data_IF_529520044313
#
_entry.id   IF_529520044313
#
_cell.length_a   1.000
_cell.length_b   1.000
_cell.length_c   1.000
_cell.angle_alpha   90.00
_cell.angle_beta   90.00
_cell.angle_gamma   90.00
#
_symmetry.space_group_name_H-M   'P 1'
#
loop_
_entity.id
_entity.type
_entity.pdbx_description
1 polymer ?
#
# COMPACT_ATOMS: atom_id res chain seq x y z
N UNK A 1 -25.27 11.82 -4.00
CA UNK A 1 -25.41 10.34 -3.73
C UNK A 1 -24.69 9.56 -4.77
N UNK A 2 -23.05 10.42 -5.11
CA UNK A 2 -22.34 10.14 -5.92
C UNK A 2 -20.31 9.69 -5.26
N UNK A 3 -20.21 9.05 -4.23
CA UNK A 3 -19.18 8.79 -3.87
C UNK A 3 -18.70 7.72 -4.04
N UNK A 4 -19.53 6.64 -3.91
CA UNK A 4 -19.86 5.03 -4.21
C UNK A 4 -19.11 5.00 -5.94
N UNK A 5 -20.25 5.57 -6.50
CA UNK A 5 -19.90 5.62 -7.99
C UNK A 5 -19.31 5.87 -8.25
N UNK A 6 -18.50 6.82 -8.34
CA UNK A 6 -16.88 7.63 -8.68
C UNK A 6 -16.12 6.85 -8.47
N UNK A 7 -16.00 6.20 -7.25
CA UNK A 7 -14.79 4.92 -6.86
C UNK A 7 -14.81 3.82 -7.62
N UNK A 8 -16.13 3.22 -7.73
CA UNK A 8 -16.49 2.21 -8.34
C UNK A 8 -16.04 2.38 -10.07
N UNK A 9 -16.58 3.77 -10.74
CA UNK A 9 -15.64 3.66 -12.00
C UNK A 9 -14.09 3.99 -11.97
N UNK A 10 -13.46 4.81 -10.89
CA UNK A 10 -12.08 4.46 -10.82
C UNK A 10 -11.36 3.35 -10.78
N UNK A 11 -12.05 2.24 -9.68
CA UNK A 11 -11.58 1.25 -9.84
C UNK A 11 -11.44 0.71 -11.37
N UNK A 12 -12.86 0.57 -12.02
CA UNK A 12 -13.18 -0.57 -13.28
C UNK A 12 -11.97 0.28 -14.05
N UNK A 13 -11.43 1.24 -14.20
CA UNK A 13 -10.32 1.84 -15.29
C UNK A 13 -9.18 0.87 -14.97
N UNK A 14 -8.74 0.38 -13.86
CA UNK A 14 -7.36 0.06 -13.57
C UNK A 14 -7.60 -1.63 -12.69
N UNK A 15 -8.80 -2.14 -12.68
CA UNK A 15 -9.08 -3.29 -12.67
C UNK A 15 -8.18 -4.78 -12.95
N UNK A 16 -7.61 -5.30 -11.73
CA UNK A 16 -6.96 -6.77 -12.00
C UNK A 16 -7.78 -7.66 -12.80
N UNK A 17 -7.82 -7.92 -14.26
CA UNK A 17 -8.34 -8.81 -14.39
C UNK A 17 -7.70 -10.35 -14.78
N UNK A 18 -7.49 -10.87 -13.57
CA UNK A 18 -6.71 -11.83 -13.74
C UNK A 18 -8.31 -13.11 -13.44
N UNK A 19 -8.25 -13.85 -14.59
CA UNK A 19 -9.52 -15.02 -14.70
C UNK A 19 -9.37 -15.98 -13.94
N UNK A 20 -9.72 -16.33 -12.73
CA UNK A 20 -9.73 -17.32 -11.38
C UNK A 20 -10.84 -18.21 -12.01
N UNK A 21 -10.81 -19.89 -11.79
CA UNK A 21 -12.19 -20.18 -11.57
C UNK A 21 -12.94 -20.48 -10.27
N UNK A 22 -12.21 -19.66 -9.21
CA UNK A 22 -12.21 -19.58 -7.88
C UNK A 22 -13.86 -18.63 -7.33
N UNK A 23 -14.71 -18.90 -6.95
CA UNK A 23 -15.88 -17.84 -7.02
C UNK A 23 -15.72 -16.34 -6.38
N UNK A 24 -14.56 -16.84 -5.25
CA UNK A 24 -14.62 -15.80 -4.59
C UNK A 24 -13.46 -14.88 -4.66
N UNK A 25 -12.58 -15.04 -5.80
CA UNK A 25 -11.15 -15.00 -6.71
C UNK A 25 -11.74 -12.57 -7.03
N UNK A 26 -12.71 -12.88 -8.00
CA UNK A 26 -13.20 -11.63 -7.93
C UNK A 26 -13.42 -10.18 -6.91
N UNK A 27 -14.38 -10.90 -6.05
CA UNK A 27 -14.11 -10.02 -4.86
C UNK A 27 -12.89 -10.13 -3.79
N UNK A 28 -11.45 -10.54 -3.94
CA UNK A 28 -10.64 -10.61 -2.95
C UNK A 28 -9.56 -9.39 -4.20
N UNK A 29 -10.00 -9.72 -5.37
CA UNK A 29 -9.23 -8.89 -6.72
C UNK A 29 -9.56 -7.53 -6.23
N UNK A 30 -10.90 -6.90 -6.37
CA UNK A 30 -11.86 -5.70 -6.25
C UNK A 30 -11.12 -5.54 -5.13
N UNK A 31 -11.09 -6.28 -3.78
CA UNK A 31 -10.36 -5.24 -2.21
C UNK A 31 -8.73 -4.71 -2.40
N UNK A 32 -8.59 -5.43 -3.08
CA UNK A 32 -7.20 -4.80 -3.73
C UNK A 32 -6.96 -4.09 -4.51
N UNK A 33 -7.91 -3.15 -5.20
CA UNK A 33 -7.95 -2.19 -6.45
C UNK A 33 -8.74 -1.30 -5.50
N UNK A 34 -9.28 -1.47 -4.72
CA UNK A 34 -9.88 -0.25 -3.80
C UNK A 34 -8.25 -0.06 -2.84
N UNK A 35 -7.95 -0.74 -2.47
CA UNK A 35 -7.30 -0.73 -1.77
C UNK A 35 -5.99 0.32 -1.77
N UNK A 36 -5.68 0.27 -3.61
CA UNK A 36 -4.57 0.88 -4.45
C UNK A 36 -5.45 2.41 -4.72
N UNK A 37 -6.40 2.22 -4.64
CA UNK A 37 -6.97 3.71 -4.95
C UNK A 37 -7.05 4.53 -3.53
N UNK A 38 -7.43 4.20 -2.31
CA UNK A 38 -7.65 4.67 -1.40
C UNK A 38 -6.19 5.24 -0.98
N UNK A 39 -4.80 3.92 -1.01
CA UNK A 39 -3.65 4.29 -0.98
C UNK A 39 -2.83 5.94 -1.82
N UNK A 40 -3.52 5.73 -3.09
CA UNK A 40 -3.23 6.85 -3.72
C UNK A 40 -3.83 8.03 -3.57
N UNK A 41 -5.28 8.21 -2.99
CA UNK A 41 -6.07 9.21 -2.61
C UNK A 41 -5.08 9.88 -1.15
N UNK A 42 -4.99 8.57 -0.20
CA UNK A 42 -3.94 9.22 0.95
C UNK A 42 -2.73 9.83 0.48
N UNK A 43 -1.86 9.09 -0.12
CA UNK A 43 -0.76 9.88 -1.07
C UNK A 43 -1.14 11.55 -1.03
N UNK A 44 -1.98 12.07 -2.30
CA UNK A 44 -2.49 12.89 -2.71
C UNK A 44 -2.30 14.04 -1.36
N UNK A 45 -3.41 13.67 -0.31
CA UNK A 45 -3.38 14.22 0.74
C UNK A 45 -1.93 14.99 1.76
N UNK A 46 -1.06 13.78 1.53
CA UNK A 46 0.26 14.13 2.48
C UNK A 46 0.94 15.33 1.33
N UNK A 47 1.94 15.86 2.20
CA UNK A 47 2.66 17.15 1.72
C UNK A 47 3.50 16.15 0.42
N UNK A 48 4.24 15.08 0.70
CA UNK A 48 5.06 14.57 -0.26
C UNK A 48 3.83 14.38 -1.66
N UNK A 49 3.03 14.26 -1.80
CA UNK A 49 2.09 14.18 -2.79
C UNK A 49 1.86 15.62 -3.39
N UNK A 50 1.90 16.10 -2.85
CA UNK A 50 1.67 17.97 -3.22
C UNK A 50 2.85 18.05 -3.98
N UNK A 51 4.10 17.95 -3.60
CA UNK A 51 5.17 18.06 -4.22
C UNK A 51 5.75 17.07 -5.29
N UNK A 52 5.27 16.09 -5.32
CA UNK A 52 5.67 14.99 -6.50
C UNK A 52 4.23 14.63 -6.26
N UNK A 53 3.61 14.88 -7.54
CA UNK A 53 1.75 14.60 -8.17
C UNK A 53 2.44 12.68 -8.63
N UNK A 54 2.03 11.96 -7.91
CA UNK A 54 2.08 10.80 -8.90
C UNK A 54 0.89 9.81 -9.27
N UNK A 55 0.81 9.74 -10.41
CA UNK A 55 -0.42 8.82 -11.05
C UNK A 55 -0.63 7.69 -10.45
N UNK A 56 -1.86 6.73 -10.89
CA UNK A 56 -2.50 5.84 -9.63
C UNK A 56 -0.92 4.67 -10.04
N UNK A 57 -0.87 4.31 -11.37
CA UNK A 57 0.35 3.85 -11.40
C UNK A 57 1.18 3.72 -11.31
N UNK A 58 2.04 4.74 -11.19
CA UNK A 58 2.89 5.20 -10.27
C UNK A 58 3.08 4.45 -8.56
N UNK A 59 1.89 4.75 -8.61
CA UNK A 59 1.83 4.26 -6.66
C UNK A 59 1.70 2.57 -6.45
N UNK A 60 0.80 2.44 -7.47
CA UNK A 60 1.07 0.74 -7.79
C UNK A 60 2.29 -0.06 -8.04
N UNK A 61 3.16 0.93 -9.04
CA UNK A 61 4.71 0.59 -9.08
C UNK A 61 5.08 0.67 -7.98
N UNK A 62 5.66 1.21 -7.52
CA UNK A 62 5.85 1.92 -6.26
C UNK A 62 5.79 0.47 -5.27
N UNK A 63 4.53 0.07 -5.09
CA UNK A 63 4.14 -0.76 -3.87
C UNK A 63 4.57 -2.18 -4.09
N UNK A 64 4.28 -2.61 -5.71
CA UNK A 64 4.80 -3.32 -5.77
C UNK A 64 6.94 -3.55 -5.92
N UNK A 65 7.13 -2.85 -6.26
CA UNK A 65 9.03 -2.73 -6.16
C UNK A 65 8.80 -2.89 -4.76
N UNK A 66 7.85 -2.29 -3.53
CA UNK A 66 8.86 -2.12 -1.88
C UNK A 66 8.23 -3.99 -1.67
N UNK A 67 7.18 -4.29 -2.05
CA UNK A 67 6.84 -5.67 -2.30
C UNK A 67 7.76 -7.13 -2.47
N UNK A 68 8.27 -6.90 -3.70
CA UNK A 68 9.19 -7.69 -4.33
C UNK A 68 10.03 -7.35 -3.71
N UNK A 69 10.97 -6.12 -3.28
CA UNK A 69 11.90 -6.22 -2.64
C UNK A 69 12.15 -7.20 -1.00
N UNK A 70 10.93 -6.63 -0.47
CA UNK A 70 10.65 -7.52 0.88
C UNK A 70 10.63 -8.77 0.72
N UNK A 71 10.08 -9.40 -0.50
CA UNK A 71 9.98 -10.82 -0.63
C UNK A 71 11.33 -11.47 -1.15
N UNK A 72 12.16 -10.77 -1.80
CA UNK A 72 13.55 -11.17 -2.13
C UNK A 72 14.71 -11.31 -0.73
N UNK A 73 14.27 -10.09 0.13
CA UNK A 73 15.00 -10.14 1.44
C UNK A 73 14.47 -11.55 2.35
N UNK A 74 13.20 -12.02 1.81
CA UNK A 74 13.02 -13.14 2.84
C UNK A 74 13.72 -14.47 2.06
N UNK A 75 13.62 -14.25 0.84
CA UNK A 75 14.01 -15.58 -0.27
C UNK A 75 15.28 -16.26 0.64
N UNK A 76 16.64 -14.63 1.02
CA UNK A 76 18.15 -14.83 1.00
C UNK A 76 17.72 -14.92 2.74
N UNK A 77 16.72 -14.91 3.64
CA UNK A 77 17.22 -15.11 4.75
C UNK A 77 17.09 -16.44 5.07
N UNK A 78 16.84 -17.58 4.32
CA UNK A 78 16.54 -18.92 4.24
C UNK A 78 15.98 -19.25 5.08
N UNK A 79 15.39 -20.44 5.99
CA UNK A 79 15.02 -21.36 6.94
C UNK A 79 16.06 -21.36 8.24
N UNK A 80 15.78 -19.98 8.92
CA UNK A 80 16.87 -20.21 9.81
C UNK A 80 16.51 -21.32 11.01
N UNK A 81 16.88 -22.68 10.96
CA UNK A 81 16.99 -23.49 12.19
C UNK A 81 16.98 -22.60 13.30
N UNK A 82 16.10 -22.41 14.00
CA UNK A 82 16.17 -21.96 15.36
C UNK A 82 17.26 -20.95 16.26
N UNK A 83 16.61 -19.95 16.58
CA UNK A 83 16.95 -19.66 17.99
C UNK A 83 16.73 -17.86 18.25
N UNK A 84 16.02 -17.71 19.29
CA UNK A 84 15.75 -16.36 19.88
C UNK A 84 15.72 -14.98 19.57
N UNK A 85 14.90 -14.40 19.06
CA UNK A 85 14.92 -12.77 20.08
C UNK A 85 15.57 -11.96 19.41
N UNK A 86 15.19 -11.13 18.07
CA UNK A 86 15.30 -9.61 18.41
C UNK A 86 14.19 -8.94 17.40
N UNK A 87 13.37 -7.95 17.19
CA UNK A 87 12.75 -7.10 16.36
C UNK A 87 13.43 -6.15 15.69
N UNK A 88 13.97 -6.09 14.41
CA UNK A 88 14.65 -5.81 13.65
C UNK A 88 14.28 -5.03 12.76
N UNK A 89 14.03 -3.18 12.95
CA UNK A 89 13.43 -2.43 12.62
C UNK A 89 14.12 -1.79 11.14
N UNK A 90 14.32 -2.27 10.74
CA UNK A 90 15.40 -2.24 9.21
C UNK A 90 14.72 -1.98 8.29
N UNK A 91 13.19 -2.23 7.92
CA UNK A 91 12.94 -2.45 6.70
C UNK A 91 11.88 -1.01 6.54
N UNK A 92 11.79 0.13 7.87
CA UNK A 92 11.17 1.30 7.54
C UNK A 92 11.15 2.53 7.15
N UNK A 93 13.38 2.05 6.61
CA UNK A 93 14.18 3.49 6.57
C UNK A 93 14.21 3.65 5.22
N UNK A 94 14.19 3.20 4.02
CA UNK A 94 14.35 3.16 2.82
C UNK A 94 13.18 3.85 1.81
N UNK A 95 11.74 4.12 2.42
CA UNK A 95 11.01 4.80 2.08
C UNK A 95 11.26 6.32 2.80
N UNK A 96 11.11 7.10 2.32
CA UNK A 96 10.65 8.51 2.43
C UNK A 96 9.60 8.47 3.67
N UNK A 97 9.66 7.92 4.72
CA UNK A 97 8.32 8.14 5.49
C UNK A 97 8.98 9.21 6.12
N UNK A 98 8.21 9.71 5.86
CA UNK A 98 8.34 11.66 6.96
C UNK A 98 7.67 11.14 8.52
N UNK A 99 8.69 10.95 8.97
CA UNK A 99 8.40 10.83 10.73
C UNK A 99 7.76 11.60 11.17
N UNK A 100 6.25 11.27 11.29
CA UNK A 100 5.30 11.70 11.42
C UNK A 100 5.01 11.80 12.67
N UNK A 101 5.40 11.97 13.87
CA UNK A 101 5.22 12.24 15.38
C UNK A 101 4.06 13.20 14.97
N UNK A 102 3.07 12.81 13.99
CA UNK A 102 1.53 13.09 14.25
C UNK A 102 1.16 12.52 15.75
N UNK A 103 1.10 13.17 16.55
CA UNK A 103 0.82 13.16 18.12
C UNK A 103 -0.60 14.41 17.96
N UNK A 104 -2.05 13.76 17.90
CA UNK A 104 -3.17 14.46 17.99
C UNK A 104 -3.23 15.21 19.50
N UNK A 105 -2.77 16.07 19.87
CA UNK A 105 -2.54 16.91 20.71
C UNK A 105 -4.22 17.52 21.07
N UNK A 106 -5.50 16.60 21.98
CA UNK A 106 -6.00 16.91 22.58
C UNK A 106 -5.79 18.08 22.93
N UNK A 107 -6.47 19.54 22.89
CA UNK A 107 -6.22 20.35 23.68
C UNK A 107 -7.95 20.60 24.21
N UNK A 108 -6.96 20.55 25.99
CA UNK A 108 -7.65 20.54 26.77
C UNK A 108 -8.44 22.19 26.90
N UNK A 109 -9.48 21.87 26.59
CA UNK A 109 -10.85 23.26 27.58
C UNK A 109 -10.97 23.52 29.54
#
# INVERSE_FOLDING_TARGET
>A
MGGVDRMDQNVGIYQVEIRSKKWWWPVFAYCLDLAFQQTWHLYRATPAGREQPLDLLGIRSAIVKVFLACGQQQANRGRTKSRSTALNRQVLDTLPLVKKDHYVTQSKQ
#
